data_IF_545340091456
#
_entry.id   IF_545340091456
#
_cell.length_a   1.000
_cell.length_b   1.000
_cell.length_c   1.000
_cell.angle_alpha   90.00
_cell.angle_beta   90.00
_cell.angle_gamma   90.00
#
_symmetry.space_group_name_H-M   'P 1'
#
loop_
_entity.id
_entity.type
_entity.pdbx_description
1 polymer ?
#
# COMPACT_ATOMS: atom_id res chain seq x y z
N UNK A 1 15.50 -44.51 1.32
CA UNK A 1 14.99 -43.33 1.86
C UNK A 1 15.85 -42.37 1.29
N UNK A 2 14.90 -41.82 -0.14
CA UNK A 2 15.79 -40.86 -1.07
C UNK A 2 15.48 -39.47 -0.53
N UNK A 3 16.33 -39.01 0.34
CA UNK A 3 16.25 -37.36 0.83
C UNK A 3 16.54 -36.74 -0.07
N UNK A 4 15.88 -35.87 -0.97
CA UNK A 4 15.72 -34.89 -2.13
C UNK A 4 16.84 -33.83 -1.45
N UNK A 5 17.77 -33.36 -2.10
CA UNK A 5 18.14 -31.90 -1.26
C UNK A 5 17.60 -30.79 -1.92
N UNK A 6 17.16 -29.88 -0.99
CA UNK A 6 16.65 -28.70 -0.61
C UNK A 6 17.60 -28.03 -1.94
N UNK A 7 16.76 -27.62 -3.31
CA UNK A 7 16.87 -26.69 -4.30
C UNK A 7 16.66 -25.37 -3.66
N UNK A 8 17.75 -24.51 -3.35
CA UNK A 8 17.76 -23.36 -3.05
C UNK A 8 17.22 -22.44 -4.03
N UNK A 9 16.06 -21.51 -3.85
CA UNK A 9 15.12 -20.85 -4.67
C UNK A 9 15.54 -20.10 -5.94
N UNK A 10 15.48 -20.44 -7.05
CA UNK A 10 16.14 -19.78 -8.15
C UNK A 10 15.97 -18.01 -7.53
N UNK A 11 17.39 -17.59 -8.07
CA UNK A 11 17.58 -16.05 -8.04
C UNK A 11 16.20 -15.93 -8.33
N UNK A 12 16.16 -14.50 -7.68
CA UNK A 12 14.81 -14.10 -8.54
C UNK A 12 15.10 -13.39 -10.23
N UNK A 13 14.18 -13.07 -11.13
CA UNK A 13 14.61 -12.45 -12.22
C UNK A 13 15.22 -10.90 -11.76
N UNK A 14 15.92 -10.47 -12.62
CA UNK A 14 16.48 -9.01 -12.75
C UNK A 14 15.72 -8.11 -12.77
N UNK A 15 14.57 -8.08 -13.21
CA UNK A 15 13.37 -7.13 -13.23
C UNK A 15 12.79 -7.19 -12.18
N UNK A 16 13.04 -8.02 -11.23
CA UNK A 16 12.65 -7.86 -9.88
C UNK A 16 12.82 -6.67 -9.09
N UNK A 17 14.28 -5.96 -9.20
CA UNK A 17 14.92 -5.24 -8.63
C UNK A 17 14.75 -4.15 -9.91
N UNK A 18 14.14 -3.91 -10.73
CA UNK A 18 13.71 -2.73 -11.50
C UNK A 18 12.44 -1.95 -11.07
N UNK A 19 12.51 -1.33 -11.54
CA UNK A 19 11.07 0.06 -10.87
C UNK A 19 10.92 0.96 -11.70
N UNK A 20 9.42 1.12 -12.13
CA UNK A 20 9.02 2.56 -12.09
C UNK A 20 8.61 4.00 -11.05
N UNK A 21 9.20 4.72 -11.00
CA UNK A 21 9.03 5.88 -10.35
C UNK A 21 7.96 7.06 -10.71
N UNK A 22 7.03 7.15 -10.02
CA UNK A 22 6.44 8.71 -10.15
C UNK A 22 7.04 9.77 -9.60
N UNK A 23 7.43 10.84 -9.90
CA UNK A 23 7.66 12.40 -9.78
C UNK A 23 7.07 13.19 -9.13
N UNK A 24 7.04 13.91 -8.52
CA UNK A 24 6.30 15.53 -8.34
C UNK A 24 7.01 16.67 -8.87
N UNK A 25 6.37 17.27 -9.83
CA UNK A 25 7.14 18.26 -10.75
C UNK A 25 7.51 19.57 -9.63
N UNK A 26 6.83 19.95 -8.44
CA UNK A 26 6.92 20.88 -7.56
C UNK A 26 8.23 20.72 -6.67
N UNK A 27 8.44 19.80 -6.62
CA UNK A 27 9.79 19.20 -5.68
C UNK A 27 10.94 19.72 -6.47
N UNK A 28 12.44 19.85 -5.39
CA UNK A 28 13.43 19.16 -5.98
C UNK A 28 14.23 17.67 -6.05
N UNK A 29 14.76 17.85 -7.03
CA UNK A 29 15.26 16.56 -7.50
C UNK A 29 15.96 15.62 -6.14
N UNK A 30 15.39 14.71 -5.74
CA UNK A 30 16.15 13.89 -4.68
C UNK A 30 14.56 14.01 -3.84
N UNK A 31 14.09 14.69 -3.62
CA UNK A 31 12.89 15.08 -3.06
C UNK A 31 11.37 14.91 -3.10
N UNK A 32 11.27 14.77 -4.82
CA UNK A 32 10.24 14.63 -5.80
C UNK A 32 10.04 13.62 -6.30
N UNK A 33 10.52 12.06 -5.86
CA UNK A 33 10.26 11.03 -6.09
C UNK A 33 9.22 10.40 -5.08
N UNK A 34 7.85 10.09 -5.54
CA UNK A 34 6.44 10.33 -4.48
C UNK A 34 6.40 8.60 -4.18
N UNK A 35 6.71 7.64 -5.42
CA UNK A 35 6.67 6.24 -5.05
C UNK A 35 7.00 6.09 -6.21
N UNK A 36 7.70 4.44 -6.18
CA UNK A 36 7.83 3.41 -7.49
C UNK A 36 7.41 2.21 -6.99
N UNK A 37 7.05 1.30 -8.16
CA UNK A 37 6.05 -0.07 -8.51
C UNK A 37 7.29 -1.09 -9.19
N UNK A 38 7.17 -2.17 -8.67
CA UNK A 38 8.31 -2.81 -9.35
C UNK A 38 7.85 -3.02 -11.20
N UNK A 39 8.78 -3.42 -11.97
CA UNK A 39 8.66 -3.62 -12.78
C UNK A 39 8.43 -5.28 -13.23
N UNK A 40 6.85 -5.49 -12.88
CA UNK A 40 6.60 -7.22 -13.02
C UNK A 40 5.60 -7.81 -13.97
N UNK A 41 4.54 -6.34 -15.06
CA UNK A 41 4.46 -6.55 -16.39
C UNK A 41 5.11 -6.53 -17.41
N UNK A 42 4.78 -7.90 -17.63
CA UNK A 42 5.55 -8.51 -19.13
C UNK A 42 5.27 -7.36 -20.47
N UNK A 43 5.73 -7.06 -21.17
CA UNK A 43 5.78 -6.29 -22.10
C UNK A 43 5.43 -7.80 -23.77
N UNK A 44 3.99 -7.67 -23.96
CA UNK A 44 3.48 -8.78 -24.63
C UNK A 44 3.21 -8.06 -26.16
N UNK A 45 3.43 -9.02 -27.30
CA UNK A 45 3.43 -8.53 -28.73
C UNK A 45 2.81 -7.23 -29.22
N UNK A 46 1.29 -7.90 -28.47
CA UNK A 46 0.17 -6.55 -28.58
C UNK A 46 0.07 -5.44 -27.67
N UNK A 47 1.26 -5.32 -26.54
CA UNK A 47 1.26 -4.24 -25.59
C UNK A 47 1.56 -3.15 -26.59
N UNK A 48 1.27 -2.03 -26.00
CA UNK A 48 1.91 -0.47 -26.57
C UNK A 48 2.43 -0.21 -25.06
N UNK A 49 4.33 -0.26 -25.23
CA UNK A 49 4.98 0.31 -24.43
C UNK A 49 5.72 1.50 -25.43
N UNK A 50 6.12 2.27 -24.22
CA UNK A 50 6.46 4.21 -24.31
C UNK A 50 7.93 3.82 -25.43
N UNK A 51 8.51 2.83 -25.06
CA UNK A 51 10.11 3.03 -26.08
C UNK A 51 9.72 1.96 -27.58
N UNK A 52 8.62 2.11 -27.76
CA UNK A 52 8.37 1.79 -29.23
C UNK A 52 8.90 2.88 -30.01
N UNK A 53 10.53 2.61 -30.70
CA UNK A 53 11.40 3.45 -31.73
C UNK A 53 10.57 2.64 -32.95
N UNK A 54 9.92 3.95 -34.07
CA UNK A 54 9.46 3.48 -34.92
C UNK A 54 10.65 4.02 -36.36
N UNK A 55 11.42 3.74 -36.17
CA UNK A 55 12.64 3.14 -36.88
C UNK A 55 12.45 2.46 -38.49
N UNK A 56 12.37 3.28 -39.88
CA UNK A 56 11.67 2.98 -40.97
C UNK A 56 11.09 1.53 -41.30
N UNK A 57 9.87 1.14 -41.07
CA UNK A 57 9.28 0.55 -41.61
C UNK A 57 9.11 -1.34 -41.46
N UNK A 58 9.98 -1.44 -40.21
CA UNK A 58 10.29 -2.53 -39.44
C UNK A 58 10.16 -2.45 -37.87
N UNK A 59 9.10 -2.46 -37.13
CA UNK A 59 9.02 -2.69 -35.68
C UNK A 59 10.08 -4.24 -35.55
N UNK A 60 11.45 -3.24 -34.97
CA UNK A 60 12.21 -4.02 -34.51
C UNK A 60 12.10 -4.21 -33.23
N UNK A 61 11.61 -5.14 -32.60
CA UNK A 61 11.43 -5.49 -31.30
C UNK A 61 12.50 -6.39 -30.95
N UNK A 62 13.80 -5.67 -30.00
CA UNK A 62 14.84 -6.83 -29.42
C UNK A 62 14.73 -7.53 -28.69
N UNK A 63 14.32 -9.05 -29.07
CA UNK A 63 13.96 -10.22 -28.53
C UNK A 63 14.13 -10.84 -27.38
N UNK A 64 14.48 -9.55 -26.18
CA UNK A 64 14.18 -9.68 -24.65
C UNK A 64 12.51 -9.35 -24.42
N UNK A 65 11.90 -10.17 -23.82
CA UNK A 65 10.99 -9.67 -23.14
C UNK A 65 10.82 -8.38 -21.98
N UNK A 66 10.33 -7.13 -22.10
CA UNK A 66 10.99 -5.70 -21.69
C UNK A 66 9.52 -6.20 -20.38
N UNK A 67 9.95 -5.77 -19.05
CA UNK A 67 9.39 -5.71 -18.19
C UNK A 67 9.19 -4.12 -17.76
N UNK A 68 7.60 -4.00 -17.84
CA UNK A 68 7.38 -2.43 -16.87
C UNK A 68 5.94 -2.53 -16.05
N UNK A 69 5.44 -0.95 -15.55
CA UNK A 69 4.08 -1.39 -15.04
C UNK A 69 3.09 -0.99 -15.73
N UNK A 70 1.86 -1.72 -15.58
CA UNK A 70 0.53 -1.47 -16.38
C UNK A 70 -0.02 0.16 -15.75
N UNK A 71 -0.10 0.51 -16.87
CA UNK A 71 -0.38 1.89 -16.85
C UNK A 71 -1.81 2.62 -16.38
N UNK A 72 -2.55 1.78 -16.05
CA UNK A 72 -3.65 2.17 -15.83
C UNK A 72 -3.80 1.89 -14.54
N UNK A 73 -3.20 0.92 -13.66
CA UNK A 73 -2.60 0.94 -12.30
C UNK A 73 -2.19 1.84 -11.94
N UNK A 74 -0.91 2.27 -12.39
CA UNK A 74 0.18 3.80 -11.96
C UNK A 74 -1.17 4.76 -12.27
N UNK A 75 -1.58 4.93 -13.01
CA UNK A 75 -2.34 6.24 -13.13
C UNK A 75 -3.48 6.73 -11.71
N UNK A 76 -3.95 5.20 -11.88
CA UNK A 76 -5.07 5.04 -10.62
C UNK A 76 -4.19 5.18 -9.40
N UNK A 77 -3.14 4.27 -9.00
CA UNK A 77 -2.22 4.99 -7.72
C UNK A 77 -2.07 6.22 -7.59
N UNK A 78 -1.55 7.43 -8.85
CA UNK A 78 -1.62 8.80 -8.49
C UNK A 78 -2.88 9.37 -8.19
N UNK A 79 -3.90 8.63 -9.01
CA UNK A 79 -5.32 9.26 -8.87
C UNK A 79 -6.05 9.62 -7.23
N UNK A 80 -5.75 7.96 -6.94
CA UNK A 80 -6.10 8.00 -5.06
C UNK A 80 -4.76 9.15 -4.26
N UNK A 81 -3.60 9.07 -4.91
CA UNK A 81 -2.74 10.10 -3.85
C UNK A 81 -3.19 11.69 -3.85
N UNK A 82 -3.27 11.49 -5.03
CA UNK A 82 -4.34 13.07 -5.23
C UNK A 82 -5.58 13.76 -4.87
N UNK A 83 -5.99 12.83 -4.01
CA UNK A 83 -7.72 12.69 -3.56
C UNK A 83 -8.59 12.53 -4.39
N UNK A 84 -8.45 11.72 -5.23
CA UNK A 84 -9.26 11.03 -6.23
C UNK A 84 -9.60 11.83 -7.32
N UNK A 85 -8.36 11.99 -8.16
CA UNK A 85 -8.41 13.37 -9.30
C UNK A 85 -8.67 12.14 -10.18
N UNK A 86 -9.50 11.67 -10.79
CA UNK A 86 -10.22 10.78 -11.88
C UNK A 86 -9.85 11.04 -13.30
N UNK A 87 -10.03 12.19 -13.59
CA UNK A 87 -10.63 12.98 -14.57
C UNK A 87 -9.77 13.78 -14.53
N UNK A 88 -8.76 14.63 -13.86
CA UNK A 88 -7.56 15.45 -14.29
C UNK A 88 -6.59 15.21 -14.29
N UNK A 89 -6.26 14.35 -13.51
CA UNK A 89 -4.53 13.74 -12.99
C UNK A 89 -4.42 12.86 -14.34
N UNK A 90 -2.84 13.31 -14.89
CA UNK A 90 -2.29 12.49 -16.08
C UNK A 90 -0.84 12.69 -15.87
N UNK A 91 0.10 11.07 -16.41
CA UNK A 91 1.39 11.08 -16.09
C UNK A 91 2.13 11.91 -17.45
N UNK A 92 3.59 12.30 -17.22
CA UNK A 92 3.80 13.03 -18.46
C UNK A 92 5.31 12.93 -18.38
N UNK A 93 6.17 12.47 -19.55
CA UNK A 93 7.58 12.54 -19.51
C UNK A 93 7.98 13.50 -19.14
N UNK A 94 8.01 14.61 -19.32
CA UNK A 94 8.70 15.79 -18.82
C UNK A 94 8.03 16.81 -17.54
N UNK A 95 8.61 17.71 -16.80
CA UNK A 95 8.59 17.92 -15.49
C UNK A 95 7.53 19.12 -15.79
N UNK A 96 7.12 19.58 -17.17
CA UNK A 96 6.22 20.60 -17.37
C UNK A 96 5.25 20.24 -17.81
N UNK A 97 4.97 18.80 -17.92
CA UNK A 97 3.60 18.40 -18.20
C UNK A 97 3.39 18.60 -19.93
N UNK A 98 4.40 19.10 -20.62
CA UNK A 98 3.85 19.17 -22.24
C UNK A 98 4.10 17.86 -22.66
N UNK A 99 4.83 17.24 -22.73
CA UNK A 99 4.48 15.66 -22.97
C UNK A 99 3.92 14.69 -22.56
N UNK A 100 2.41 14.51 -22.65
CA UNK A 100 1.90 13.33 -22.00
C UNK A 100 2.02 12.10 -22.42
N UNK A 101 2.01 11.28 -21.42
CA UNK A 101 1.90 10.07 -21.97
C UNK A 101 0.48 9.79 -22.68
N UNK A 102 0.82 9.09 -24.50
CA UNK A 102 -0.38 9.30 -24.69
C UNK A 102 -0.52 7.34 -24.94
N UNK A 103 -0.98 6.90 -23.92
CA UNK A 103 -1.17 5.29 -24.04
C UNK A 103 -2.77 5.09 -23.61
N UNK A 104 -3.23 4.12 -23.89
CA UNK A 104 -4.57 3.11 -23.66
C UNK A 104 -4.11 2.65 -22.15
N UNK A 105 -5.60 2.46 -21.54
CA UNK A 105 -5.02 1.75 -20.03
C UNK A 105 -4.66 0.47 -19.72
N UNK A 106 -4.06 -0.26 -21.16
CA UNK A 106 -3.61 -1.55 -20.87
C UNK A 106 -1.82 -1.57 -21.15
N UNK A 107 -1.49 -0.55 -21.28
CA UNK A 107 -0.51 -0.23 -21.90
C UNK A 107 0.58 -0.61 -21.12
N UNK A 108 1.85 -0.51 -20.87
CA UNK A 108 2.70 -0.53 -20.01
C UNK A 108 4.29 -0.05 -20.32
N UNK A 109 4.05 1.04 -18.90
CA UNK A 109 5.56 2.18 -18.59
C UNK A 109 6.57 1.13 -18.54
N UNK A 110 7.39 1.53 -19.37
CA UNK A 110 9.08 0.77 -19.40
C UNK A 110 10.10 2.05 -18.96
N UNK A 111 9.88 3.64 -19.14
CA UNK A 111 10.46 4.22 -19.07
C UNK A 111 10.99 4.15 -16.99
N UNK A 112 12.07 4.44 -16.68
CA UNK A 112 12.37 4.26 -15.56
C UNK A 112 11.50 5.35 -14.24
N UNK A 113 11.20 6.56 -14.84
CA UNK A 113 10.38 7.93 -14.57
C UNK A 113 9.07 8.58 -15.19
N UNK A 114 8.51 8.89 -14.54
CA UNK A 114 7.29 10.18 -15.22
C UNK A 114 6.91 11.06 -14.07
N UNK A 115 6.44 11.95 -14.54
CA UNK A 115 5.92 12.74 -13.72
C UNK A 115 4.27 13.37 -13.62
N UNK A 116 3.60 13.40 -12.51
CA UNK A 116 2.32 13.46 -12.17
C UNK A 116 2.18 14.78 -12.12
N UNK A 117 0.94 15.07 -13.34
CA UNK A 117 0.52 16.17 -13.64
C UNK A 117 -1.38 16.48 -12.73
N UNK A 118 -1.54 17.33 -11.67
CA UNK A 118 -2.75 17.54 -11.60
C UNK A 118 -3.05 19.27 -11.95
N UNK A 119 -4.08 19.25 -13.22
CA UNK A 119 -4.31 20.85 -13.37
C UNK A 119 -5.30 21.40 -12.52
N UNK A 120 -4.81 22.10 -11.82
CA UNK A 120 -5.71 23.14 -10.97
C UNK A 120 -6.59 24.34 -11.47
N UNK A 121 -7.70 24.74 -12.11
CA UNK A 121 -8.47 25.73 -12.45
C UNK A 121 -7.63 26.77 -12.54
N UNK A 122 -7.31 27.46 -11.20
CA UNK A 122 -6.98 28.92 -10.67
C UNK A 122 -5.22 29.13 -10.61
N UNK A 123 -4.23 28.24 -10.54
CA UNK A 123 -2.94 28.27 -10.18
C UNK A 123 -1.61 28.08 -10.97
N UNK A 124 -1.12 28.49 -11.39
CA UNK A 124 -0.02 28.12 -12.00
C UNK A 124 1.06 27.73 -11.06
N UNK A 125 0.95 27.02 -10.07
CA UNK A 125 1.63 26.60 -9.02
C UNK A 125 1.74 24.70 -9.45
N UNK A 126 3.23 24.83 -10.11
CA UNK A 126 3.41 23.08 -10.49
C UNK A 126 3.78 22.11 -9.42
N UNK A 127 3.25 22.93 -7.92
CA UNK A 127 3.34 21.87 -6.83
C UNK A 127 1.65 21.69 -6.35
N UNK A 128 0.85 20.70 -6.67
CA UNK A 128 -0.32 20.31 -5.88
C UNK A 128 -0.14 19.09 -4.43
N UNK A 129 -1.32 19.71 -3.70
CA UNK A 129 -1.32 19.48 -2.46
C UNK A 129 -1.46 17.18 -2.76
N UNK A 130 -0.77 16.68 -2.08
CA UNK A 130 -0.80 15.16 -1.61
C UNK A 130 -1.74 14.82 -0.44
N UNK A 131 -2.59 13.73 -0.41
CA UNK A 131 -3.28 13.49 0.70
C UNK A 131 -2.30 12.36 1.07
N UNK A 132 -2.05 12.59 2.79
CA UNK A 132 -0.78 12.04 3.62
C UNK A 132 -0.68 10.55 3.57
N UNK A 133 -2.01 10.13 3.81
CA UNK A 133 -1.95 8.80 4.32
C UNK A 133 -3.53 8.39 3.91
N UNK A 134 -3.88 6.81 4.74
CA UNK A 134 -4.95 6.43 4.44
C UNK A 134 -6.53 7.16 5.56
N UNK A 135 -5.67 7.45 6.59
CA UNK A 135 -6.61 7.62 7.60
C UNK A 135 -7.00 9.20 7.48
N UNK A 136 -6.61 10.07 6.30
CA UNK A 136 -6.99 11.37 5.87
C UNK A 136 -7.33 11.23 4.65
N UNK A 137 -7.81 9.56 3.92
CA UNK A 137 -7.90 10.05 2.47
C UNK A 137 -9.30 9.64 2.60
N UNK A 138 -10.75 10.18 1.45
CA UNK A 138 -11.73 9.90 1.58
C UNK A 138 -11.90 9.28 0.36
N UNK A 139 -13.08 7.88 1.02
CA UNK A 139 -13.70 7.83 -0.11
C UNK A 139 -13.98 8.33 -1.33
N UNK A 140 -14.29 7.96 -2.57
CA UNK A 140 -14.83 8.76 -3.44
C UNK A 140 -16.10 7.97 -3.18
N UNK A 141 -16.78 8.99 -3.70
CA UNK A 141 -18.40 8.86 -4.04
C UNK A 141 -18.75 7.67 -5.31
N UNK A 142 -18.30 7.92 -6.22
CA UNK A 142 -17.66 7.04 -7.26
C UNK A 142 -16.65 5.97 -7.75
N UNK A 143 -16.76 4.84 -7.69
CA UNK A 143 -15.63 4.46 -8.31
C UNK A 143 -15.05 4.30 -9.47
N UNK A 144 -14.38 4.12 -10.08
CA UNK A 144 -13.53 4.01 -11.10
C UNK A 144 -14.63 2.86 -12.43
N UNK A 145 -15.31 2.87 -13.33
CA UNK A 145 -16.03 2.12 -14.17
C UNK A 145 -15.57 0.75 -14.14
N UNK A 146 -13.90 0.76 -14.39
CA UNK A 146 -13.63 -0.45 -14.47
C UNK A 146 -13.51 -1.81 -12.99
N UNK A 147 -13.85 -0.74 -11.82
CA UNK A 147 -14.30 -1.38 -10.38
C UNK A 147 -15.48 -2.33 -9.81
N UNK A 148 -16.74 -1.48 -10.87
CA UNK A 148 -17.89 -2.41 -10.75
C UNK A 148 -17.96 -3.80 -11.05
N UNK A 149 -17.10 -4.20 -12.28
CA UNK A 149 -17.14 -5.27 -12.52
C UNK A 149 -16.59 -6.42 -12.10
N UNK A 150 -15.44 -6.15 -11.05
CA UNK A 150 -14.66 -6.66 -9.98
C UNK A 150 -14.89 -7.59 -9.38
N UNK A 151 -16.56 -7.46 -8.70
CA UNK A 151 -16.97 -8.74 -7.79
C UNK A 151 -17.93 -10.01 -8.22
N UNK A 152 -18.53 -9.75 -9.99
CA UNK A 152 -18.79 -10.99 -10.25
C UNK A 152 -17.83 -12.32 -10.42
N UNK A 153 -17.31 -12.83 -9.64
CA UNK A 153 -16.60 -14.08 -9.16
C UNK A 153 -17.71 -15.18 -8.97
N UNK A 154 -17.47 -16.62 -9.63
CA UNK A 154 -17.93 -17.87 -9.05
C UNK A 154 -17.82 -17.86 -7.40
N UNK A 155 -19.19 -18.10 -6.95
CA UNK A 155 -19.29 -18.49 -5.66
C UNK A 155 -18.37 -20.01 -5.45
N UNK A 156 -17.44 -19.92 -4.99
CA UNK A 156 -16.62 -21.56 -4.84
C UNK A 156 -17.51 -21.85 -3.70
N UNK A 157 -17.99 -23.57 -3.71
CA UNK A 157 -18.44 -24.54 -2.96
C UNK A 157 -17.61 -24.83 -1.93
N UNK A 158 -16.18 -25.08 -1.92
CA UNK A 158 -15.32 -24.87 -1.08
C UNK A 158 -14.48 -23.73 -0.36
N UNK A 159 -13.72 -23.58 0.70
CA UNK A 159 -13.24 -22.76 1.31
C UNK A 159 -11.64 -22.92 0.72
N UNK A 160 -11.57 -22.10 -0.46
CA UNK A 160 -10.60 -22.11 -1.35
C UNK A 160 -9.60 -20.43 -1.03
N UNK A 161 -8.45 -20.61 -1.33
CA UNK A 161 -7.44 -19.46 -1.08
C UNK A 161 -8.10 -18.06 -2.62
N UNK A 162 -8.45 -17.42 -2.62
CA UNK A 162 -8.92 -16.44 -3.64
C UNK A 162 -7.63 -16.19 -5.04
N UNK A 163 -6.75 -16.19 -4.71
CA UNK A 163 -5.30 -16.54 -5.21
C UNK A 163 -4.75 -17.85 -5.73
N UNK A 164 -4.82 -18.64 -4.99
CA UNK A 164 -4.30 -19.97 -5.48
C UNK A 164 -4.89 -21.30 -5.92
N UNK A 165 -6.31 -21.14 -5.70
CA UNK A 165 -7.40 -22.07 -5.65
C UNK A 165 -7.03 -23.11 -4.52
N UNK A 166 -5.82 -23.09 -3.77
CA UNK A 166 -5.72 -24.34 -2.77
C UNK A 166 -6.50 -24.03 -1.43
N UNK A 167 -6.54 -24.70 -0.77
CA UNK A 167 -7.38 -24.81 0.42
C UNK A 167 -6.59 -23.56 1.18
N UNK A 168 -7.96 -22.78 1.34
CA UNK A 168 -7.34 -22.01 2.28
C UNK A 168 -7.00 -21.95 3.62
N UNK A 169 -6.26 -21.91 4.79
CA UNK A 169 -6.19 -22.00 5.83
C UNK A 169 -6.59 -20.65 6.75
N UNK A 170 -6.81 -19.88 6.15
CA UNK A 170 -7.18 -18.47 7.04
C UNK A 170 -8.57 -17.52 6.36
N UNK A 171 -9.38 -17.01 7.10
CA UNK A 171 -10.35 -15.65 6.66
C UNK A 171 -9.08 -14.38 7.07
N UNK A 172 -8.78 -13.48 6.07
CA UNK A 172 -7.99 -12.39 6.44
C UNK A 172 -8.94 -11.14 5.92
N UNK A 173 -9.08 -10.40 7.04
CA UNK A 173 -9.99 -9.34 6.32
C UNK A 173 -9.29 -7.82 5.34
N UNK A 174 -10.17 -7.80 4.60
CA UNK A 174 -9.79 -7.08 3.45
C UNK A 174 -9.62 -5.26 4.31
N UNK A 175 -10.14 -4.67 4.37
CA UNK A 175 -9.60 -3.94 5.39
C UNK A 175 -9.22 -4.06 6.57
N UNK A 176 -8.65 -3.75 7.60
CA UNK A 176 -8.46 -4.43 9.12
C UNK A 176 -8.39 -3.46 10.27
N UNK A 177 -9.11 -4.12 11.82
CA UNK A 177 -9.95 -3.47 12.21
C UNK A 177 -9.46 -2.04 12.50
N UNK A 178 -8.16 -1.81 12.67
CA UNK A 178 -7.24 -0.31 12.99
C UNK A 178 -7.67 0.73 11.78
N UNK A 179 -8.44 0.37 10.94
CA UNK A 179 -9.33 1.67 10.24
C UNK A 179 -10.56 1.83 10.86
N UNK A 180 -11.11 1.82 12.06
CA UNK A 180 -12.39 1.58 11.78
C UNK A 180 -12.50 2.99 11.98
N UNK A 181 -12.40 4.23 12.13
CA UNK A 181 -12.17 5.08 12.21
C UNK A 181 -12.64 5.74 10.56
N UNK A 182 -11.67 5.30 10.05
CA UNK A 182 -11.72 5.96 8.61
C UNK A 182 -13.29 5.56 7.87
N UNK A 183 -13.66 4.22 8.48
CA UNK A 183 -14.87 3.22 8.12
C UNK A 183 -15.94 3.90 8.56
N UNK A 184 -15.92 4.62 9.48
CA UNK A 184 -17.16 5.24 10.27
C UNK A 184 -16.90 6.64 9.17
N UNK A 185 -16.18 7.34 9.31
CA UNK A 185 -15.88 8.73 8.60
C UNK A 185 -16.15 8.55 7.07
N UNK A 186 -15.95 7.65 6.78
CA UNK A 186 -16.57 7.11 5.35
C UNK A 186 -17.67 6.49 4.83
N UNK A 187 -18.53 6.32 5.67
CA UNK A 187 -19.99 5.48 6.12
C UNK A 187 -19.88 4.26 5.25
N UNK A 188 -19.16 3.86 5.30
CA UNK A 188 -18.68 2.55 4.93
C UNK A 188 -19.45 1.41 5.32
N UNK A 189 -20.21 1.58 6.15
CA UNK A 189 -21.41 0.55 6.69
C UNK A 189 -22.25 0.35 5.48
N UNK A 190 -22.30 1.70 4.71
CA UNK A 190 -23.36 1.17 3.40
C UNK A 190 -23.15 0.45 2.49
N UNK A 191 -21.94 -0.37 2.70
CA UNK A 191 -21.28 -1.53 1.70
C UNK A 191 -21.07 -2.91 2.28
N UNK A 192 -21.73 -2.37 3.61
CA UNK A 192 -21.65 -4.06 5.04
C UNK A 192 -22.48 -3.99 5.02
N UNK A 193 -23.82 -4.03 5.43
CA UNK A 193 -25.28 -4.85 5.46
C UNK A 193 -25.31 -3.71 6.70
N UNK A 194 -24.66 -2.53 6.68
CA UNK A 194 -24.90 -1.92 8.18
C UNK A 194 -24.28 -2.24 9.28
N UNK A 195 -23.24 -3.07 9.13
CA UNK A 195 -22.09 -3.24 10.07
C UNK A 195 -21.48 -2.14 11.08
N UNK A 196 -21.75 -2.27 12.30
CA UNK A 196 -21.03 -0.89 13.39
C UNK A 196 -19.22 -0.70 13.23
N UNK A 197 -18.90 -1.58 12.61
CA UNK A 197 -17.53 -2.13 12.60
C UNK A 197 -16.72 -2.52 11.72
N UNK A 198 -15.47 -2.48 10.62
CA UNK A 198 -15.19 -2.72 9.83
C UNK A 198 -15.07 -4.28 9.84
N UNK A 199 -14.60 -5.06 11.38
CA UNK A 199 -14.12 -6.03 11.63
C UNK A 199 -15.30 -7.38 11.80
N UNK A 200 -16.71 -6.28 11.68
CA UNK A 200 -17.76 -7.50 11.87
C UNK A 200 -18.21 -7.74 10.42
N UNK A 201 -18.08 -7.27 9.46
CA UNK A 201 -18.54 -7.11 8.14
C UNK A 201 -18.08 -8.58 7.36
N UNK A 202 -19.14 -9.42 6.60
CA UNK A 202 -18.65 -10.27 6.16
C UNK A 202 -18.86 -9.44 5.11
N UNK A 203 -18.92 -8.62 4.38
CA UNK A 203 -18.12 -8.27 2.76
C UNK A 203 -16.95 -7.79 3.12
N UNK A 204 -16.10 -7.43 4.47
CA UNK A 204 -15.12 -7.40 4.35
C UNK A 204 -13.82 -8.40 4.37
N UNK A 205 -14.39 -9.70 4.12
CA UNK A 205 -14.07 -10.63 4.02
C UNK A 205 -13.37 -11.73 2.83
N UNK A 206 -12.15 -12.03 3.13
CA UNK A 206 -11.68 -12.93 2.03
C UNK A 206 -10.94 -13.69 2.45
N UNK A 207 -11.08 -15.28 1.82
CA UNK A 207 -10.36 -16.27 2.37
C UNK A 207 -8.52 -16.33 1.88
N UNK A 208 -7.85 -16.50 2.47
CA UNK A 208 -6.51 -16.79 1.67
C UNK A 208 -5.45 -17.88 2.80
N UNK A 209 -4.38 -18.10 1.65
CA UNK A 209 -3.39 -18.78 2.09
C UNK A 209 -2.43 -18.15 3.43
N UNK A 210 -2.14 -18.17 4.73
CA UNK A 210 -1.28 -18.16 5.46
C UNK A 210 -0.42 -16.77 4.84
N UNK A 211 0.70 -17.37 4.01
CA UNK A 211 1.63 -16.78 3.55
C UNK A 211 0.92 -15.79 2.47
N UNK A 212 0.11 -15.75 2.09
CA UNK A 212 -0.77 -14.39 0.83
C UNK A 212 -1.27 -13.88 1.98
N UNK A 213 -2.06 -14.04 3.09
CA UNK A 213 -2.39 -13.46 3.97
C UNK A 213 -1.61 -12.30 4.87
N UNK A 214 -0.24 -12.54 5.16
CA UNK A 214 0.36 -11.74 6.12
C UNK A 214 1.07 -11.14 4.94
N UNK A 215 1.43 -11.20 3.12
CA UNK A 215 1.95 -10.64 2.28
C UNK A 215 0.89 -9.44 1.86
N UNK A 216 -0.23 -9.48 2.23
CA UNK A 216 -2.10 -9.01 1.98
C UNK A 216 -1.74 -7.26 3.15
N UNK A 217 -1.46 -7.90 4.51
CA UNK A 217 -1.41 -7.26 5.29
C UNK A 217 -0.28 -6.79 5.43
N UNK A 218 1.04 -6.95 5.10
CA UNK A 218 1.86 -6.30 5.15
C UNK A 218 1.61 -4.85 3.65
N UNK A 219 0.58 -4.76 3.02
CA UNK A 219 0.50 -4.05 2.05
C UNK A 219 1.25 -4.27 0.89
N UNK A 220 1.70 -5.54 0.45
CA UNK A 220 2.72 -5.91 -0.43
C UNK A 220 2.46 -6.23 -1.89
N UNK A 221 0.99 -6.31 -2.22
CA UNK A 221 -0.18 -6.48 -3.29
C UNK A 221 -1.41 -5.91 -3.00
N UNK A 222 -2.41 -5.79 -4.11
CA UNK A 222 -3.33 -5.00 -4.01
C UNK A 222 -4.13 -5.98 -4.89
N UNK A 223 -5.33 -6.32 -5.18
CA UNK A 223 -6.55 -6.65 -6.08
C UNK A 223 -6.65 -5.54 -7.06
N UNK A 224 -6.71 -5.74 -8.25
CA UNK A 224 -7.07 -4.86 -9.10
C UNK A 224 -7.64 -5.26 -10.04
N UNK A 225 -8.60 -4.21 -11.32
CA UNK A 225 -8.88 -4.61 -12.37
C UNK A 225 -8.05 -4.14 -13.77
N UNK A 226 -8.15 -5.52 -14.17
CA UNK A 226 -7.37 -5.44 -15.76
C UNK A 226 -8.25 -6.28 -16.80
N UNK A 227 -8.07 -5.15 -18.07
CA UNK A 227 -8.91 -5.76 -19.13
C UNK A 227 -7.75 -7.06 -20.03
N UNK A 228 -8.28 -8.12 -20.40
CA UNK A 228 -7.83 -8.55 -21.70
C UNK A 228 -7.79 -8.75 -23.15
N UNK A 229 -7.37 -9.09 -23.37
CA UNK A 229 -7.35 -8.52 -25.47
C UNK A 229 -8.59 -8.51 -25.62
N UNK A 230 -9.32 -8.94 -25.21
CA UNK A 230 -10.94 -8.58 -25.77
C UNK A 230 -11.67 -7.74 -25.15
N UNK A 231 -11.30 -6.81 -23.87
CA UNK A 231 -11.23 -5.86 -23.28
C UNK A 231 -12.43 -6.51 -22.33
N UNK A 232 -12.54 -7.98 -21.79
CA UNK A 232 -13.44 -8.46 -20.25
C UNK A 232 -12.23 -7.86 -19.52
N UNK A 233 -12.77 -7.28 -18.40
CA UNK A 233 -12.40 -7.00 -17.23
C UNK A 233 -12.31 -8.20 -16.40
N UNK A 234 -10.57 -8.20 -15.29
CA UNK A 234 -10.45 -9.45 -14.76
C UNK A 234 -10.25 -8.92 -13.56
N UNK A 235 -10.19 -9.49 -11.82
CA UNK A 235 -9.73 -9.16 -10.69
C UNK A 235 -8.43 -9.64 -10.79
N UNK A 236 -7.31 -9.13 -10.76
CA UNK A 236 -6.27 -10.08 -10.57
C UNK A 236 -5.30 -9.36 -9.59
N UNK A 237 -4.38 -10.10 -9.00
CA UNK A 237 -2.72 -9.85 -8.00
C UNK A 237 -2.46 -9.08 -8.54
N UNK A 238 -1.82 -7.83 -8.16
CA UNK A 238 -0.95 -6.50 -8.77
C UNK A 238 -0.12 -6.16 -7.72
N UNK A 239 1.42 -6.59 -7.83
CA UNK A 239 2.10 -6.72 -6.50
C UNK A 239 2.54 -4.57 -6.50
N UNK A 240 3.15 -4.15 -5.23
CA UNK A 240 3.92 -3.26 -5.10
C UNK A 240 4.80 -3.36 -4.25
N UNK A 241 5.07 -4.43 -4.16
CA UNK A 241 6.60 -4.42 -3.38
C UNK A 241 7.17 -5.94 -4.02
N UNK A 242 8.32 -6.30 -3.95
CA UNK A 242 8.87 -7.41 -3.94
C UNK A 242 9.68 -7.89 -3.35
N UNK A 243 9.80 -6.57 -2.18
CA UNK A 243 10.68 -7.02 -0.46
C UNK A 243 10.55 -7.44 0.50
N UNK A 244 10.68 -8.06 1.23
CA UNK A 244 9.97 -8.52 2.86
C UNK A 244 9.60 -9.81 2.34
N UNK A 245 10.25 -10.62 1.97
CA UNK A 245 9.87 -12.00 1.48
C UNK A 245 8.55 -12.08 0.61
N UNK A 246 7.74 -10.37 -0.50
CA UNK A 246 7.04 -11.24 -0.86
C UNK A 246 7.28 -11.34 -2.91
N UNK A 247 8.94 -11.08 -2.90
CA UNK A 247 9.23 -11.47 -4.13
C UNK A 247 8.51 -13.16 -4.84
N UNK A 248 8.84 -14.12 -4.20
CA UNK A 248 8.22 -15.42 -4.43
C UNK A 248 7.54 -15.27 -4.59
N UNK A 249 6.46 -14.91 -3.94
CA UNK A 249 4.64 -14.36 -4.23
C UNK A 249 4.31 -13.98 -5.50
N UNK A 250 5.38 -12.93 -5.79
CA UNK A 250 4.84 -11.90 -7.03
C UNK A 250 5.38 -12.58 -7.94
N UNK A 251 6.68 -13.52 -7.96
CA UNK A 251 6.41 -14.63 -8.84
C UNK A 251 6.08 -15.04 -9.77
N UNK A 252 5.26 -15.87 -8.41
CA UNK A 252 4.01 -16.54 -8.91
C UNK A 252 2.77 -16.22 -9.23
N UNK A 253 2.03 -15.03 -8.34
CA UNK A 253 0.90 -14.48 -8.19
C UNK A 253 0.56 -12.89 -9.11
N UNK A 254 1.81 -12.46 -9.62
CA UNK A 254 1.62 -11.39 -10.10
C UNK A 254 0.72 -11.66 -11.51
N UNK A 255 -0.43 -10.64 -11.66
CA UNK A 255 -1.30 -10.77 -12.63
C UNK A 255 -2.36 -11.75 -12.68
N UNK A 256 -2.09 -13.01 -11.73
CA UNK A 256 -3.33 -14.16 -11.17
C UNK A 256 -4.60 -13.85 -10.80
N UNK A 257 -5.27 -14.01 -12.15
CA UNK A 257 -6.79 -14.03 -11.74
C UNK A 257 -7.09 -14.61 -10.81
N UNK A 258 -8.19 -13.86 -10.05
CA UNK A 258 -8.77 -14.19 -8.71
C UNK A 258 -9.85 -15.54 -9.02
N UNK A 259 -10.19 -16.24 -8.10
CA UNK A 259 -10.86 -17.11 -8.82
C UNK A 259 -12.80 -16.95 -7.62
N UNK A 260 -12.17 -16.93 -6.69
CA UNK A 260 -13.68 -16.45 -5.78
C UNK A 260 -13.82 -14.97 -5.01
N UNK A 261 -14.47 -14.26 -5.26
CA UNK A 261 -14.69 -12.78 -4.80
C UNK A 261 -16.22 -12.76 -4.60
N UNK A 262 -17.15 -13.79 -4.89
CA UNK A 262 -18.66 -13.69 -4.29
C UNK A 262 -19.10 -13.19 -3.26
N UNK A 263 -18.46 -12.82 -1.86
CA UNK A 263 -18.34 -12.31 -0.48
C UNK A 263 -18.36 -10.63 -0.36
N UNK A 264 -17.53 -9.88 -1.21
CA UNK A 264 -16.64 -8.97 -0.86
C UNK A 264 -16.84 -7.45 -2.21
N UNK A 265 -17.82 -6.65 -1.39
CA UNK A 265 -18.46 -5.39 -1.68
C UNK A 265 -17.22 -4.72 -2.60
N UNK A 266 -17.36 -4.46 -3.95
CA UNK A 266 -15.78 -3.59 -4.78
C UNK A 266 -15.55 -2.85 -3.93
N UNK A 267 -16.08 -1.92 -2.97
CA UNK A 267 -15.78 -0.69 -2.53
C UNK A 267 -14.70 -1.11 -1.40
N UNK A 268 -15.02 -2.34 -0.41
CA UNK A 268 -13.91 -2.85 0.22
C UNK A 268 -12.33 -3.21 -0.28
N UNK A 269 -12.79 -3.65 -1.92
CA UNK A 269 -11.63 -3.77 -2.65
C UNK A 269 -10.83 -2.61 -3.13
N UNK A 270 -11.46 -1.50 -3.14
CA UNK A 270 -10.98 -0.48 -3.59
C UNK A 270 -10.24 0.27 -2.44
N UNK A 271 -11.02 0.15 -1.22
CA UNK A 271 -10.57 1.07 0.12
C UNK A 271 -9.12 0.00 0.14
N UNK A 272 -8.89 -1.04 -0.17
CA UNK A 272 -7.98 -1.97 0.03
C UNK A 272 -6.71 -1.51 -0.54
N UNK A 273 -6.92 -1.16 -2.40
CA UNK A 273 -6.07 -0.63 -2.89
C UNK A 273 -5.47 0.53 -2.36
N UNK A 274 -6.33 1.77 -2.00
CA UNK A 274 -5.76 2.78 -1.43
C UNK A 274 -5.32 2.71 -0.57
N UNK A 275 -5.61 1.68 0.63
CA UNK A 275 -4.48 1.13 1.70
C UNK A 275 -3.13 0.94 1.61
N UNK A 276 -2.97 0.16 0.55
CA UNK A 276 -1.99 -0.37 -0.18
C UNK A 276 -0.79 0.64 -1.04
N UNK A 277 -1.71 1.43 -1.41
CA UNK A 277 -1.19 2.74 -2.01
C UNK A 277 -0.68 3.93 -1.03
N UNK A 278 -1.15 3.96 -0.29
CA UNK A 278 -0.70 5.11 1.01
C UNK A 278 0.07 4.10 1.86
N UNK A 279 0.63 3.00 1.75
CA UNK A 279 1.81 2.26 2.48
C UNK A 279 2.92 2.77 1.44
N UNK A 280 2.96 3.11 0.39
CA UNK A 280 4.47 3.19 -0.93
C UNK A 280 4.43 4.83 -0.69
N UNK A 281 3.98 5.99 0.10
CA UNK A 281 4.08 7.31 -0.44
C UNK A 281 4.53 7.84 0.94
N UNK A 282 4.74 6.75 2.16
CA UNK A 282 5.00 7.33 3.65
C UNK A 282 6.68 8.29 3.09
N UNK A 283 7.75 7.53 2.89
CA UNK A 283 8.83 8.13 2.59
C UNK A 283 8.75 9.32 1.54
N UNK A 284 8.08 10.13 1.01
CA UNK A 284 7.71 10.85 -0.09
C UNK A 284 7.13 12.33 1.14
N UNK A 285 6.12 11.52 2.26
CA UNK A 285 5.39 12.68 2.65
C UNK A 285 6.12 13.09 3.75
N UNK A 286 7.47 11.90 4.46
CA UNK A 286 8.72 12.72 5.49
C UNK A 286 9.56 13.35 5.13
N UNK A 287 10.25 12.94 4.05
CA UNK A 287 11.09 13.45 3.57
C UNK A 287 11.34 15.07 2.80
N UNK A 288 12.17 15.49 2.85
CA UNK A 288 12.40 16.95 2.08
C UNK A 288 11.87 18.09 3.44
N UNK A 289 12.21 19.13 3.43
CA UNK A 289 11.65 20.70 4.10
C UNK A 289 10.35 20.80 4.05
N UNK A 290 9.37 20.49 2.72
CA UNK A 290 8.24 21.62 2.77
C UNK A 290 7.02 20.76 1.70
N UNK A 291 5.62 20.45 2.19
CA UNK A 291 4.80 19.84 1.40
C UNK A 291 3.80 20.46 1.50
N UNK A 292 3.37 20.41 -0.05
CA UNK A 292 1.45 21.05 0.32
C UNK A 292 0.75 19.17 0.40
N UNK A 293 0.00 19.13 1.42
CA UNK A 293 -0.62 18.48 2.14
C UNK A 293 -2.33 18.96 2.08
N UNK A 294 -2.91 18.02 1.27
CA UNK A 294 -4.25 17.41 1.13
C UNK A 294 -4.95 17.44 2.66
N UNK A 295 -5.52 18.24 3.33
CA UNK A 295 -6.34 18.35 4.91
C UNK A 295 -7.85 17.66 4.43
N UNK A 296 -8.46 17.15 4.87
CA UNK A 296 -9.63 17.13 5.03
C UNK A 296 -10.36 17.42 6.31
N UNK A 297 -11.30 18.15 6.11
CA UNK A 297 -12.03 18.61 7.33
C UNK A 297 -13.43 18.98 7.13
N UNK A 298 -14.23 18.91 8.07
CA UNK A 298 -15.68 19.27 8.41
C UNK A 298 -15.65 20.87 7.98
N UNK A 299 -17.00 20.68 6.78
CA UNK A 299 -16.68 22.38 6.61
C UNK A 299 -18.33 22.12 5.71
N UNK A 300 -18.61 23.59 5.38
CA UNK A 300 -19.91 23.55 4.71
C UNK A 300 -19.80 23.51 3.12
N UNK A 301 -20.51 22.71 2.32
CA UNK A 301 -20.49 23.06 0.72
C UNK A 301 -21.22 24.37 0.25
N UNK A 302 -20.76 24.80 -0.99
CA UNK A 302 -21.46 26.01 -1.86
C UNK A 302 -23.28 26.08 -1.29
N UNK A 303 -24.12 25.21 -1.06
CA UNK A 303 -25.28 25.27 -0.45
C UNK A 303 -25.68 25.38 0.82
N UNK A 304 -24.72 25.50 1.85
CA UNK A 304 -25.03 25.46 3.42
C UNK A 304 -25.07 24.29 3.44
N UNK A 305 -24.97 22.92 3.07
CA UNK A 305 -25.17 21.49 3.82
C UNK A 305 -23.30 21.37 4.53
N UNK A 306 -23.53 20.63 5.60
CA UNK A 306 -22.31 20.25 5.94
C UNK A 306 -21.77 18.74 4.68
N UNK A 307 -20.15 19.28 4.92
CA UNK A 307 -19.59 18.33 4.05
C UNK A 307 -18.27 18.28 4.16
N UNK A 308 -17.34 17.64 3.42
CA UNK A 308 -16.07 16.85 3.62
C UNK A 308 -15.39 17.99 2.53
N UNK A 309 -14.55 19.33 3.33
CA UNK A 309 -13.77 20.19 2.38
C UNK A 309 -12.44 19.83 2.59
N UNK A 310 -11.39 19.98 1.25
CA UNK A 310 -10.38 19.66 1.42
C UNK A 310 -9.66 20.69 1.47
N UNK A 311 -8.92 20.92 2.08
CA UNK A 311 -7.89 22.05 2.31
C UNK A 311 -6.40 22.01 1.97
N UNK A 312 -6.01 22.64 1.07
CA UNK A 312 -4.14 22.79 1.18
C UNK A 312 -3.55 22.94 2.00
N UNK A 313 -2.64 22.58 2.70
CA UNK A 313 -2.15 23.34 3.65
C UNK A 313 -0.41 23.19 3.30
N UNK A 314 0.77 23.92 2.85
CA UNK A 314 2.10 23.76 3.21
C UNK A 314 2.43 23.38 4.65
N UNK A 315 2.73 22.18 4.64
CA UNK A 315 3.83 21.94 5.94
C UNK A 315 5.04 21.51 6.03
N UNK A 316 5.85 21.96 6.77
CA UNK A 316 7.29 21.70 7.15
C UNK A 316 7.36 20.29 7.34
N UNK A 317 8.75 19.72 7.55
CA UNK A 317 9.26 18.67 8.43
C UNK A 317 9.08 18.02 9.67
N UNK A 318 9.04 19.14 10.46
CA UNK A 318 8.85 18.99 11.83
C UNK A 318 7.21 19.07 12.23
N UNK A 319 6.59 19.10 11.64
CA UNK A 319 4.94 19.36 11.51
C UNK A 319 4.71 17.95 11.02
N UNK A 320 5.10 17.56 9.84
CA UNK A 320 4.76 16.13 9.25
C UNK A 320 5.12 15.20 9.87
N UNK A 321 6.51 15.33 10.32
CA UNK A 321 6.61 14.18 11.60
C UNK A 321 6.30 14.31 12.58
N UNK A 322 5.90 15.33 13.32
CA UNK A 322 4.85 15.37 14.65
C UNK A 322 3.85 14.67 14.43
N UNK A 323 3.03 14.69 12.98
CA UNK A 323 1.69 14.34 12.63
C UNK A 323 1.59 13.08 11.92
N UNK A 324 2.51 12.84 11.11
CA UNK A 324 2.05 11.45 10.85
C UNK A 324 3.71 10.28 10.97
N UNK A 325 4.77 11.04 11.45
CA UNK A 325 5.93 10.06 11.56
C UNK A 325 5.83 8.93 12.68
N UNK A 326 6.53 7.63 12.68
CA UNK A 326 6.72 7.09 13.74
C UNK A 326 6.32 7.26 15.04
N UNK A 327 5.45 6.66 15.53
CA UNK A 327 4.82 7.27 16.96
C UNK A 327 6.37 6.80 17.87
N UNK A 328 6.88 7.64 18.09
CA UNK A 328 8.18 7.53 19.11
C UNK A 328 7.44 6.85 20.55
N UNK A 329 7.73 6.01 21.11
CA UNK A 329 7.46 5.48 22.56
C UNK A 329 8.02 6.45 22.86
N UNK A 330 8.08 7.28 23.77
CA UNK A 330 8.33 8.13 25.07
C UNK A 330 9.16 7.12 25.74
N UNK A 331 10.28 7.39 25.84
CA UNK A 331 11.30 6.63 26.86
C UNK A 331 10.30 6.70 27.91
N UNK A 332 9.76 6.13 28.91
CA UNK A 332 9.77 6.53 30.07
C UNK A 332 10.57 6.74 30.74
N UNK A 333 10.27 8.13 31.35
CA UNK A 333 11.42 8.82 31.89
C UNK A 333 11.60 7.77 33.34
N UNK A 334 12.59 7.14 33.43
CA UNK A 334 12.89 6.41 35.06
C UNK A 334 11.94 7.24 36.01
N UNK A 335 10.92 6.94 37.17
CA UNK A 335 10.57 7.53 38.20
C UNK A 335 12.27 8.03 38.91
N UNK A 336 12.63 9.42 39.08
CA UNK A 336 13.85 9.76 39.99
C UNK A 336 13.17 9.49 41.13
N UNK A 337 13.60 8.36 41.54
CA UNK A 337 13.47 8.33 43.08
C UNK A 337 13.96 8.86 43.90
N UNK A 338 13.61 9.49 44.77
CA UNK A 338 13.44 10.40 46.12
C UNK A 338 14.82 10.31 46.67
N UNK A 339 15.85 11.37 47.06
CA UNK A 339 17.09 11.39 47.84
C UNK A 339 16.74 11.00 48.74
N UNK A 340 18.02 10.27 49.59
CA UNK A 340 17.85 10.03 50.73
C UNK A 340 19.93 10.17 51.26
N UNK A 341 20.50 10.74 51.79
CA UNK A 341 21.67 11.30 51.53
C UNK A 341 22.48 9.69 52.87
N UNK A 342 23.84 9.19 52.66
CA UNK A 342 24.59 9.61 53.58
C UNK A 342 25.88 8.32 53.56
N UNK A 343 26.95 9.03 52.91
CA UNK A 343 28.48 8.27 53.05
C UNK A 343 28.79 6.99 53.67
N UNK A 344 30.06 6.04 52.79
CA UNK A 344 31.37 6.76 53.33
C UNK A 344 31.90 5.75 52.30
N UNK A 345 33.22 6.09 52.43
CA UNK A 345 34.35 5.58 51.64
C UNK A 345 35.13 3.68 51.13
N UNK A 346 36.03 3.87 50.38
CA UNK A 346 37.13 3.34 50.21
C UNK A 346 36.84 2.16 49.06
N UNK A 347 38.52 2.35 48.62
CA UNK A 347 39.26 0.90 47.39
C UNK A 347 38.87 0.69 46.11
N UNK A 348 39.70 0.81 45.27
CA UNK A 348 40.06 0.52 43.86
C UNK A 348 41.00 -0.54 43.89
N UNK A 349 41.11 -1.21 43.18
CA UNK A 349 41.49 -1.20 41.51
C UNK A 349 41.62 -2.39 40.96
N UNK A 350 41.83 -2.05 39.38
CA UNK A 350 42.20 -2.55 38.05
C UNK A 350 40.49 -3.78 37.13
N UNK A 351 41.26 -3.95 35.88
CA UNK A 351 42.12 -3.70 34.91
C UNK A 351 42.19 -4.25 34.73
N UNK A 352 41.21 -4.59 33.15
CA UNK A 352 41.50 -5.18 31.65
C UNK A 352 40.89 -4.66 30.77
N UNK A 353 42.11 -3.89 29.99
CA UNK A 353 41.70 -3.12 28.31
C UNK A 353 41.44 -4.85 27.36
N UNK A 354 40.20 -5.19 26.60
CA UNK A 354 40.96 -6.12 25.64
C UNK A 354 39.67 -5.48 24.40
N UNK A 355 40.55 -5.10 23.64
CA UNK A 355 39.82 -5.02 22.08
C UNK A 355 38.61 -5.12 21.55
N UNK A 356 38.57 -4.04 20.41
CA UNK A 356 37.10 -3.97 19.93
C UNK A 356 37.44 -4.58 18.62
N UNK A 357 36.22 -5.15 17.91
CA UNK A 357 35.77 -4.99 16.39
C UNK A 357 34.59 -4.58 16.11
N UNK A 358 34.51 -3.54 14.98
CA UNK A 358 33.79 -3.06 14.67
C UNK A 358 32.71 -3.90 13.95
N UNK A 359 31.40 -3.64 14.40
CA UNK A 359 30.42 -4.37 13.60
C UNK A 359 29.75 -2.97 13.34
N UNK A 360 29.46 -3.10 11.82
CA UNK A 360 29.38 -2.27 11.00
C UNK A 360 27.53 -2.29 11.14
N UNK A 361 26.82 -1.56 11.31
CA UNK A 361 25.86 -1.02 11.73
C UNK A 361 25.01 -1.86 10.84
N UNK A 362 23.75 -2.82 11.23
CA UNK A 362 22.57 -3.15 10.15
C UNK A 362 21.76 -2.05 10.02
N UNK A 363 21.60 -1.73 9.14
CA UNK A 363 20.48 -1.03 7.91
C UNK A 363 19.06 -1.60 8.53
N UNK A 364 18.32 -1.14 9.70
CA UNK A 364 16.66 -1.47 9.94
C UNK A 364 16.14 -0.74 8.79
N UNK A 365 15.73 -1.41 7.70
CA UNK A 365 14.64 -1.08 6.64
C UNK A 365 13.71 -2.17 6.94
N UNK A 366 13.50 -2.65 8.00
CA UNK A 366 12.48 -4.01 7.65
C UNK A 366 11.06 -3.23 9.19
N UNK A 367 11.42 -2.86 9.68
CA UNK A 367 10.81 -2.38 10.94
C UNK A 367 9.25 -0.96 10.22
N UNK A 368 9.56 -0.40 9.62
CA UNK A 368 9.19 0.65 9.15
C UNK A 368 7.38 0.98 8.20
N UNK A 369 7.10 -0.22 7.80
CA UNK A 369 5.62 -0.03 7.17
C UNK A 369 4.59 -0.26 8.23
N UNK A 370 4.80 -1.76 8.95
CA UNK A 370 4.36 -2.12 10.17
C UNK A 370 3.74 -0.97 10.77
N UNK A 371 4.87 -0.67 11.78
CA UNK A 371 4.55 0.75 12.57
C UNK A 371 3.12 2.02 11.62
N UNK A 372 3.22 2.07 10.34
CA UNK A 372 2.08 2.88 10.10
C UNK A 372 0.61 2.36 9.66
N UNK A 373 0.14 0.79 9.81
CA UNK A 373 -0.69 0.38 9.41
C UNK A 373 -1.39 -0.12 10.77
N UNK A 374 -0.71 0.53 12.06
CA UNK A 374 -1.71 0.13 13.33
C UNK A 374 -1.01 -1.12 13.48
N UNK A 375 -0.08 -1.45 14.69
CA UNK A 375 0.29 -2.72 15.21
C UNK A 375 -0.90 -3.82 15.75
N UNK A 376 -1.35 -4.34 15.35
CA UNK A 376 -2.12 -4.96 15.74
C UNK A 376 -1.41 -6.67 16.39
N UNK A 377 -0.64 -6.76 17.47
CA UNK A 377 -0.72 -8.31 18.14
C UNK A 377 -1.78 -9.06 18.48
N UNK A 378 -1.93 -9.95 17.76
CA UNK A 378 -2.78 -11.53 18.06
C UNK A 378 -2.08 -12.54 17.33
N UNK A 379 -1.40 -13.07 18.86
CA UNK A 379 -1.17 -14.16 19.16
C UNK A 379 -2.22 -14.74 19.75
N UNK A 380 -2.71 -16.02 19.03
CA UNK A 380 -3.61 -17.13 19.62
C UNK A 380 -3.37 -17.79 20.90
N UNK A 381 -4.40 -17.21 22.11
CA UNK A 381 -4.34 -18.11 23.48
C UNK A 381 -5.37 -19.25 22.82
N UNK A 382 -4.64 -20.31 22.97
CA UNK A 382 -5.54 -21.87 23.12
C UNK A 382 -5.47 -21.77 24.35
N UNK A 383 -6.63 -22.30 24.31
CA UNK A 383 -7.86 -23.29 25.37
C UNK A 383 -6.83 -23.63 26.46
N UNK A 384 -6.73 -23.65 27.93
CA UNK A 384 -6.89 -24.72 29.14
C UNK A 384 -7.78 -24.87 29.40
N UNK A 385 -8.86 -25.63 29.57
CA UNK A 385 -9.47 -26.18 30.88
C UNK A 385 -8.90 -26.25 31.84
N UNK A 386 -9.77 -25.27 33.08
CA UNK A 386 -9.79 -26.20 33.98
C UNK A 386 -11.36 -25.56 34.99
N UNK A 387 -12.09 -26.76 34.82
CA UNK A 387 -13.00 -27.23 35.83
C UNK A 387 -13.27 -26.50 37.46
N UNK A 388 -14.42 -25.96 37.51
CA UNK A 388 -14.87 -25.05 38.84
C UNK A 388 -16.49 -25.15 38.49
N UNK A 389 -17.00 -25.78 39.38
CA UNK A 389 -18.71 -26.26 39.71
C UNK A 389 -18.86 -25.18 40.79
N UNK A 390 -20.25 -24.83 40.65
CA UNK A 390 -21.11 -24.46 41.77
C UNK A 390 -21.33 -23.18 41.25
N UNK A 391 -23.18 -22.25 41.64
CA UNK A 391 -24.02 -22.97 42.12
C UNK A 391 -24.81 -21.36 42.24
N UNK A 392 -26.60 -21.29 42.21
CA UNK A 392 -27.28 -20.83 42.37
C UNK A 392 -27.82 -19.57 41.66
N UNK A 393 -29.00 -20.04 40.74
CA UNK A 393 -30.11 -19.50 40.81
C UNK A 393 -30.41 -17.91 41.71
N UNK A 394 -31.67 -17.16 40.78
CA UNK A 394 -32.50 -16.22 41.32
C UNK A 394 -31.81 -14.79 40.90
N UNK A 395 -32.20 -13.76 40.65
CA UNK A 395 -33.81 -13.59 40.22
C UNK A 395 -33.85 -13.30 38.81
#
# INVERSE_FOLDING_TARGET
MRLQHVCLSQPLPSNFRSHVSIWHPGYIRGEDTMFSLPCLDEVGPEDVADDEVVDGNRKVRLAQAGYGVHFGTMLLVCQVITGNSFDTAYLSYDRKGNNKVQMNARGILTHDQYFLHVPQSDRDTTSYAVTPNFENWRFPEALPSSWHSIAITPRDSKPSCIISGRMATEKAHVIPQSQDKWYTNNAMSDYSQGAESVHNSVDNMIRLRADLSRILHDCAFALVPKSDTNGREHTVVHFFSTTNGAGDAAFWHHNQKVHSLASVAPQFLFARFALTVFARIKDFMLRGECRQIAVVLRGIDSSGSPAWVTREVEMDRAQRLSRYGPLTLHKRARPQCCESQQDDDQKSPEGVRMFGYGLGEPEDYTSRTRAWLGADETRSISEISSDGSLDLRYC
#
